data_IF_173177450198
#
_entry.id   IF_173177450198
#
_cell.length_a   1.000
_cell.length_b   1.000
_cell.length_c   1.000
_cell.angle_alpha   90.00
_cell.angle_beta   90.00
_cell.angle_gamma   90.00
#
_symmetry.space_group_name_H-M   'P 1'
#
loop_
_entity.id
_entity.type
_entity.pdbx_description
1 polymer ?
#
# COMPACT_ATOMS: atom_id res chain seq x y z
N UNK A 1 -32.30 71.16 8.53
CA UNK A 1 -32.97 71.65 7.73
C UNK A 1 -33.02 70.87 6.54
N UNK A 2 -34.40 70.80 5.32
CA UNK A 2 -34.73 69.33 4.78
C UNK A 2 -34.13 69.11 3.72
N UNK A 3 -34.38 67.86 2.96
CA UNK A 3 -34.61 67.29 1.91
C UNK A 3 -33.66 65.74 1.69
N UNK A 4 -34.58 64.88 1.80
CA UNK A 4 -35.80 64.05 0.86
C UNK A 4 -35.18 63.71 -0.86
N UNK A 5 -35.02 62.34 -0.95
CA UNK A 5 -35.39 61.69 -2.26
C UNK A 5 -34.24 60.49 -2.49
N UNK A 6 -34.43 59.81 -2.94
CA UNK A 6 -35.95 59.30 -3.25
C UNK A 6 -35.43 57.47 -3.98
N UNK A 7 -36.33 56.58 -3.82
CA UNK A 7 -35.80 55.07 -3.93
C UNK A 7 -35.16 54.67 -5.54
N UNK A 8 -34.78 54.23 -4.99
CA UNK A 8 -34.68 52.74 -7.21
C UNK A 8 -34.67 51.69 -6.74
N UNK A 9 -35.60 50.70 -6.49
CA UNK A 9 -35.42 49.12 -6.55
C UNK A 9 -34.64 48.31 -8.20
N UNK A 10 -34.09 47.63 -7.29
CA UNK A 10 -33.81 46.47 -8.60
C UNK A 10 -33.52 45.14 -7.98
N UNK A 11 -34.51 44.32 -7.35
CA UNK A 11 -34.05 43.19 -6.95
C UNK A 11 -33.94 42.00 -8.32
N UNK A 12 -32.72 41.53 -8.29
CA UNK A 12 -32.14 40.29 -9.45
C UNK A 12 -31.72 39.14 -8.32
N UNK A 13 -33.02 38.41 -8.80
CA UNK A 13 -32.99 36.70 -8.68
C UNK A 13 -32.76 35.93 -9.06
N UNK A 14 -31.14 35.61 -9.06
CA UNK A 14 -30.59 34.57 -9.52
C UNK A 14 -30.52 33.43 -9.17
N UNK A 15 -31.96 32.66 -9.98
CA UNK A 15 -31.77 31.49 -10.02
C UNK A 15 -30.56 30.56 -9.43
N UNK A 16 -30.52 29.84 -8.50
CA UNK A 16 -29.94 28.56 -7.86
C UNK A 16 -30.11 27.53 -8.91
N UNK A 17 -29.59 27.16 -10.05
CA UNK A 17 -29.28 25.47 -10.65
C UNK A 17 -28.92 24.60 -9.58
N UNK A 18 -29.44 23.30 -9.05
CA UNK A 18 -29.06 22.58 -8.09
C UNK A 18 -27.93 21.72 -8.75
N UNK A 19 -26.29 21.69 -8.79
CA UNK A 19 -25.51 20.83 -9.28
C UNK A 19 -25.63 19.47 -8.93
N UNK A 20 -26.08 18.58 -9.54
CA UNK A 20 -26.57 17.16 -9.34
C UNK A 20 -25.04 16.75 -8.67
N UNK A 21 -25.13 16.02 -7.54
CA UNK A 21 -23.75 15.36 -7.47
C UNK A 21 -23.15 14.53 -8.32
N UNK A 22 -21.57 14.13 -8.38
CA UNK A 22 -21.41 13.39 -8.77
C UNK A 22 -21.90 11.93 -8.25
N UNK A 23 -21.96 10.63 -8.90
CA UNK A 23 -22.17 9.55 -8.84
C UNK A 23 -21.14 8.98 -7.72
N UNK A 24 -21.15 8.80 -6.47
CA UNK A 24 -20.70 9.03 -5.16
C UNK A 24 -19.75 7.18 -5.74
N UNK A 25 -18.99 7.01 -6.31
CA UNK A 25 -18.57 5.98 -5.98
C UNK A 25 -18.17 5.27 -5.10
N UNK A 26 -19.12 4.14 -4.92
CA UNK A 26 -19.03 3.02 -3.70
C UNK A 26 -17.67 2.13 -3.81
N UNK A 27 -16.78 2.97 -3.13
CA UNK A 27 -15.33 2.52 -2.75
C UNK A 27 -16.03 1.56 -1.14
N UNK A 28 -16.84 0.67 -1.50
CA UNK A 28 -17.64 -0.06 -0.33
C UNK A 28 -16.39 -0.28 0.30
N UNK A 29 -16.23 -0.50 1.82
CA UNK A 29 -15.45 -0.69 3.24
C UNK A 29 -16.64 -2.27 2.59
N UNK A 30 -15.67 -3.38 2.80
CA UNK A 30 -16.23 -4.89 2.47
C UNK A 30 -16.09 -5.11 4.13
N UNK A 31 -17.03 -5.46 5.05
CA UNK A 31 -16.73 -5.93 5.90
C UNK A 31 -16.30 -7.23 5.94
N UNK A 32 -15.49 -8.22 5.87
CA UNK A 32 -15.09 -9.39 5.78
C UNK A 32 -14.44 -9.50 4.17
N UNK A 33 -13.84 -8.95 3.72
CA UNK A 33 -12.98 -8.82 2.90
C UNK A 33 -11.75 -9.91 2.64
N UNK A 34 -11.53 -10.76 3.39
CA UNK A 34 -10.25 -11.50 4.53
C UNK A 34 -11.63 -12.83 4.26
N UNK A 35 -12.48 -12.94 3.87
CA UNK A 35 -13.60 -14.06 3.38
C UNK A 35 -13.73 -14.19 2.04
N UNK A 36 -13.47 -15.62 1.15
CA UNK A 36 -13.67 -15.61 -0.33
C UNK A 36 -15.20 -15.11 -0.46
N UNK A 37 -15.32 -14.38 -1.74
CA UNK A 37 -16.95 -14.05 -1.91
C UNK A 37 -17.88 -14.77 -1.62
N UNK A 38 -17.85 -16.45 -2.00
CA UNK A 38 -19.09 -17.64 -1.50
C UNK A 38 -19.35 -17.72 -0.45
N UNK A 39 -18.41 -17.12 0.42
CA UNK A 39 -18.54 -17.13 2.32
C UNK A 39 -18.81 -15.49 3.16
N UNK A 40 -19.02 -14.41 2.19
CA UNK A 40 -19.27 -13.13 2.83
C UNK A 40 -20.58 -13.02 3.45
N UNK A 41 -21.09 -12.53 4.79
CA UNK A 41 -22.60 -12.32 4.81
C UNK A 41 -22.39 -13.38 6.40
N UNK A 42 -23.79 -12.82 6.93
CA UNK A 42 -24.28 -13.25 8.07
C UNK A 42 -24.70 -14.99 8.48
N UNK A 43 -22.86 -15.57 7.58
CA UNK A 43 -23.80 -16.91 7.51
C UNK A 43 -22.77 -18.49 7.74
N UNK A 44 -21.87 -17.55 8.91
CA UNK A 44 -21.20 -18.60 9.79
C UNK A 44 -21.26 -19.21 10.95
N UNK A 45 -23.03 -18.70 11.56
CA UNK A 45 -23.24 -19.60 12.87
C UNK A 45 -24.67 -20.21 12.44
N UNK A 46 -24.26 -21.79 12.59
CA UNK A 46 -25.61 -22.64 12.45
C UNK A 46 -25.51 -23.15 11.24
N UNK A 47 -25.18 -24.22 10.73
CA UNK A 47 -25.34 -25.38 9.68
C UNK A 47 -26.42 -25.36 9.20
N UNK A 48 -27.56 -24.16 9.10
CA UNK A 48 -28.74 -24.72 8.47
C UNK A 48 -28.99 -23.29 6.90
N UNK A 49 -27.99 -23.05 6.05
CA UNK A 49 -27.88 -22.78 4.88
C UNK A 49 -27.74 -23.50 3.90
N UNK A 50 -28.78 -23.12 2.75
CA UNK A 50 -28.49 -24.27 1.95
C UNK A 50 -27.42 -23.86 0.62
N UNK A 51 -26.26 -23.27 1.42
CA UNK A 51 -25.14 -22.97 0.94
C UNK A 51 -24.16 -24.65 0.95
N UNK A 52 -23.28 -24.23 -0.57
CA UNK A 52 -22.47 -25.13 -1.22
C UNK A 52 -21.49 -25.53 -0.29
N UNK A 53 -22.30 -27.00 0.82
CA UNK A 53 -20.97 -27.56 1.77
C UNK A 53 -19.57 -28.04 1.05
N UNK A 54 -19.17 -27.83 -0.14
CA UNK A 54 -18.07 -27.62 -0.20
C UNK A 54 -17.03 -26.72 -0.52
N UNK A 55 -17.98 -25.37 0.04
CA UNK A 55 -16.71 -24.11 -0.52
C UNK A 55 -15.44 -24.15 0.81
N UNK A 56 -13.96 -24.15 0.23
CA UNK A 56 -13.41 -23.65 1.60
C UNK A 56 -13.26 -22.16 1.46
N UNK A 57 -13.89 -21.82 3.28
CA UNK A 57 -14.02 -20.92 3.64
C UNK A 57 -12.97 -20.09 4.83
N UNK A 58 -11.55 -20.57 3.97
CA UNK A 58 -10.49 -20.39 4.86
C UNK A 58 -10.42 -18.50 4.59
N UNK A 59 -9.96 -18.13 5.94
CA UNK A 59 -9.62 -16.50 5.78
C UNK A 59 -8.33 -16.83 4.94
N UNK A 60 -7.95 -15.26 4.64
CA UNK A 60 -6.86 -14.90 4.19
C UNK A 60 -5.85 -14.86 5.31
N UNK A 61 -4.69 -14.98 5.52
CA UNK A 61 -3.34 -14.80 5.99
C UNK A 61 -2.58 -13.86 5.40
N UNK A 62 -1.39 -13.01 5.89
CA UNK A 62 -0.58 -13.44 5.44
C UNK A 62 0.66 -13.14 6.20
N UNK A 63 1.85 -13.63 6.09
CA UNK A 63 2.73 -14.37 7.02
C UNK A 63 4.10 -13.15 5.80
N UNK A 64 5.57 -12.92 6.02
CA UNK A 64 6.28 -12.28 6.21
C UNK A 64 7.24 -13.46 6.80
N UNK A 65 8.05 -13.76 5.48
CA UNK A 65 9.25 -14.71 5.37
C UNK A 65 10.42 -13.86 5.55
N UNK A 66 10.90 -13.19 4.78
CA UNK A 66 11.69 -11.91 4.80
C UNK A 66 11.34 -10.86 4.85
N UNK A 67 12.66 -9.63 5.68
CA UNK A 67 12.01 -8.73 5.87
C UNK A 67 13.11 -7.76 4.33
N UNK A 68 12.81 -6.69 4.11
CA UNK A 68 13.79 -5.67 3.07
C UNK A 68 15.14 -5.51 3.93
N UNK A 69 16.30 -5.55 3.47
CA UNK A 69 17.59 -4.97 3.68
C UNK A 69 18.43 -4.21 2.92
N UNK A 70 18.73 -3.24 2.88
CA UNK A 70 19.34 -2.46 2.25
C UNK A 70 21.51 -2.85 2.17
N UNK A 71 21.45 -2.98 3.81
CA UNK A 71 22.74 -3.51 4.01
C UNK A 71 23.02 -2.05 4.64
N UNK A 72 24.77 -1.14 4.85
CA UNK A 72 24.76 -0.42 5.16
C UNK A 72 24.97 0.60 3.96
N UNK A 73 24.93 1.75 3.70
CA UNK A 73 25.03 2.92 3.05
C UNK A 73 25.41 4.27 3.28
N UNK A 74 26.37 4.76 2.50
CA UNK A 74 27.09 6.26 3.08
C UNK A 74 26.56 7.60 2.43
N UNK A 75 26.32 8.39 2.51
CA UNK A 75 25.86 9.36 1.59
C UNK A 75 27.24 10.57 1.34
N UNK A 76 28.07 10.24 0.46
CA UNK A 76 29.10 11.33 0.03
C UNK A 76 28.84 13.07 0.10
N UNK A 77 27.76 12.87 -0.83
CA UNK A 77 27.36 14.77 -1.32
C UNK A 77 26.24 15.11 -0.84
N UNK A 78 25.54 16.13 -1.36
CA UNK A 78 24.65 16.72 -0.50
C UNK A 78 23.41 16.83 -1.41
N UNK A 79 23.63 15.71 -2.97
CA UNK A 79 22.28 15.73 -3.61
C UNK A 79 21.32 14.36 -2.74
N UNK A 80 20.44 13.64 -3.85
CA UNK A 80 19.88 12.85 -3.15
C UNK A 80 20.78 11.31 -3.83
N UNK A 81 20.36 10.54 -2.75
CA UNK A 81 20.87 9.08 -3.34
C UNK A 81 20.01 8.08 -3.20
N UNK A 82 20.07 6.98 -3.66
CA UNK A 82 18.85 6.13 -4.11
C UNK A 82 19.66 4.70 -4.41
N UNK A 83 18.85 3.66 -3.70
CA UNK A 83 19.19 2.26 -3.86
C UNK A 83 18.22 1.62 -3.98
N UNK A 84 18.65 0.84 -5.28
CA UNK A 84 17.53 0.26 -5.60
C UNK A 84 17.71 -1.65 -5.55
N UNK A 85 17.27 -2.21 -4.86
CA UNK A 85 16.85 -3.70 -5.23
C UNK A 85 16.02 -4.28 -6.08
N UNK A 86 16.95 -5.37 -6.84
CA UNK A 86 16.69 -5.70 -8.35
C UNK A 86 15.96 -7.30 -7.81
N UNK A 87 14.77 -7.36 -8.02
CA UNK A 87 13.50 -8.30 -7.32
C UNK A 87 13.97 -9.78 -8.09
N UNK A 88 14.79 -9.61 -9.30
CA UNK A 88 15.04 -11.41 -9.75
C UNK A 88 16.51 -11.79 -9.06
N UNK A 89 17.82 -10.75 -8.94
CA UNK A 89 18.88 -10.95 -8.30
C UNK A 89 19.07 -11.01 -6.87
N UNK A 90 18.54 -10.23 -6.63
CA UNK A 90 18.24 -9.22 -5.20
C UNK A 90 19.44 -8.40 -5.01
N UNK A 91 20.02 -7.97 -6.14
CA UNK A 91 21.35 -7.13 -6.28
C UNK A 91 21.33 -5.44 -5.93
N UNK A 92 22.31 -5.38 -5.33
CA UNK A 92 21.79 -3.65 -4.89
C UNK A 92 22.46 -2.83 -5.75
N UNK A 93 21.91 -1.71 -6.89
CA UNK A 93 22.03 -0.88 -7.26
C UNK A 93 21.84 0.98 -6.92
N UNK A 94 23.00 1.49 -7.09
CA UNK A 94 23.37 2.87 -6.15
C UNK A 94 23.38 3.52 -7.72
N UNK A 95 22.42 5.04 -6.50
CA UNK A 95 22.58 6.31 -7.49
C UNK A 95 22.91 7.12 -7.19
N UNK A 96 23.07 8.14 -7.61
CA UNK A 96 23.63 9.25 -6.76
C UNK A 96 24.61 9.92 -6.47
N UNK A 97 24.68 10.48 -5.06
CA UNK A 97 25.53 10.93 -4.29
C UNK A 97 25.50 9.72 -2.91
N UNK A 98 25.62 9.06 -2.93
CA UNK A 98 25.41 7.55 -2.39
C UNK A 98 26.65 6.49 -2.39
N UNK A 99 27.44 5.88 -1.50
CA UNK A 99 28.38 4.59 -1.77
C UNK A 99 27.87 3.38 -0.69
N UNK A 100 28.46 2.12 -1.26
CA UNK A 100 28.33 1.33 -0.52
C UNK A 100 29.17 1.18 0.49
N UNK A 101 28.38 0.47 1.80
CA UNK A 101 29.70 0.22 2.70
C UNK A 101 29.40 -1.32 2.89
N UNK A 102 28.84 -1.54 2.22
CA UNK A 102 28.71 -3.44 2.18
C UNK A 102 27.41 -4.18 2.88
N UNK A 103 27.38 -5.14 3.57
CA UNK A 103 26.18 -5.06 3.84
C UNK A 103 25.28 -6.36 2.84
N UNK A 104 24.67 -7.18 3.30
CA UNK A 104 24.31 -8.43 2.19
C UNK A 104 22.78 -7.60 2.02
N UNK A 105 21.98 -6.57 0.65
CA UNK A 105 20.87 -6.90 0.70
C UNK A 105 20.19 -8.06 0.57
N UNK A 106 18.53 -7.62 1.05
CA UNK A 106 17.62 -8.78 1.05
C UNK A 106 16.31 -7.97 0.58
N UNK A 107 15.81 -8.94 -0.42
CA UNK A 107 14.47 -8.33 -1.10
C UNK A 107 13.57 -9.41 -0.29
N UNK A 108 12.54 -8.65 0.14
CA UNK A 108 11.26 -9.09 1.00
C UNK A 108 10.41 -10.49 0.12
N UNK A 109 9.86 -10.92 1.47
CA UNK A 109 8.93 -11.85 0.95
C UNK A 109 7.95 -12.11 1.49
N UNK A 110 6.93 -12.37 1.36
CA UNK A 110 5.48 -12.47 1.34
C UNK A 110 5.03 -14.25 0.87
N UNK A 111 4.01 -14.54 1.99
CA UNK A 111 3.85 -15.57 2.15
C UNK A 111 1.79 -15.50 2.37
N UNK A 112 0.72 -15.15 1.32
CA UNK A 112 -0.89 -15.32 1.19
C UNK A 112 -0.78 -17.07 1.39
N UNK A 113 -2.19 -16.91 2.31
CA UNK A 113 -2.80 -18.00 2.47
C UNK A 113 -4.29 -17.86 2.53
N UNK A 114 -5.26 -18.76 1.88
CA UNK A 114 -6.54 -18.57 1.85
C UNK A 114 -6.98 -19.83 1.27
N UNK A 115 -7.86 -19.74 0.94
CA UNK A 115 -9.27 -20.60 0.06
C UNK A 115 -8.67 -20.66 -1.27
N UNK A 116 -8.23 -21.91 -1.59
CA UNK A 116 -7.30 -22.54 -2.90
C UNK A 116 -8.33 -22.17 -3.53
N UNK A 117 -7.19 -21.83 -4.99
CA UNK A 117 -7.70 -21.06 -6.18
C UNK A 117 -8.20 -19.91 -6.06
N UNK A 118 -8.33 -19.35 -5.57
CA UNK A 118 -9.27 -17.59 -5.44
C UNK A 118 -8.43 -16.88 -6.07
N UNK A 119 -9.30 -15.85 -6.22
CA UNK A 119 -8.08 -14.42 -6.49
C UNK A 119 -8.16 -13.75 -5.79
N UNK A 120 -6.82 -12.73 -5.57
CA UNK A 120 -6.60 -11.87 -4.24
C UNK A 120 -6.19 -10.76 -4.99
N UNK A 121 -6.16 -9.49 -4.78
CA UNK A 121 -5.95 -8.29 -4.72
C UNK A 121 -4.66 -7.95 -3.15
N UNK A 122 -3.50 -7.43 -3.84
CA UNK A 122 -2.29 -7.09 -2.99
C UNK A 122 -2.00 -5.98 -2.82
N UNK A 123 -2.39 -5.05 -2.37
CA UNK A 123 -1.97 -3.39 -2.17
C UNK A 123 -0.81 -3.10 -1.23
N UNK A 124 0.37 -3.25 -1.80
CA UNK A 124 1.40 -2.49 -1.50
C UNK A 124 1.58 -0.57 -0.97
N UNK A 125 1.88 0.29 -0.17
CA UNK A 125 2.39 1.60 -0.14
C UNK A 125 2.99 1.83 -0.88
N UNK A 126 2.51 3.52 -1.73
CA UNK A 126 3.18 4.13 -2.31
C UNK A 126 4.83 4.44 -1.96
N UNK A 127 4.61 4.69 -0.37
CA UNK A 127 5.46 5.58 0.12
C UNK A 127 5.81 5.54 1.57
N UNK A 128 6.56 5.10 1.89
CA UNK A 128 6.99 5.04 3.43
C UNK A 128 7.90 5.95 4.09
N UNK A 129 7.73 6.60 4.87
CA UNK A 129 9.24 7.20 5.81
C UNK A 129 10.04 5.93 7.04
N UNK A 130 11.20 5.93 6.60
CA UNK A 130 11.85 5.34 7.90
C UNK A 130 12.53 6.37 8.72
N UNK A 131 12.39 6.01 9.82
CA UNK A 131 13.49 6.88 11.54
C UNK A 131 14.11 5.98 12.10
N UNK A 132 15.22 6.41 12.33
CA UNK A 132 16.33 5.85 12.92
C UNK A 132 16.18 6.59 14.59
N UNK A 133 16.79 5.76 16.18
CA UNK A 133 16.49 6.43 17.25
C UNK A 133 17.07 7.85 17.51
N UNK A 134 18.03 8.20 16.54
CA UNK A 134 18.97 9.21 16.69
C UNK A 134 18.27 10.18 15.66
N UNK A 135 16.69 10.31 15.54
CA UNK A 135 16.39 11.31 14.91
C UNK A 135 16.78 11.26 13.23
N UNK A 136 17.55 10.07 12.51
CA UNK A 136 17.48 10.28 11.38
C UNK A 136 16.56 9.41 10.46
N UNK A 137 16.35 9.86 8.92
CA UNK A 137 15.42 10.01 8.26
C UNK A 137 16.07 9.16 7.03
N UNK A 138 14.97 8.69 6.13
CA UNK A 138 15.01 8.08 4.64
C UNK A 138 13.36 7.42 4.47
N UNK A 139 13.17 7.61 3.25
CA UNK A 139 12.00 7.19 2.51
C UNK A 139 12.19 5.75 1.77
N UNK A 140 11.23 5.39 1.68
CA UNK A 140 10.93 3.74 0.92
C UNK A 140 10.14 4.14 0.38
N UNK A 141 10.14 4.47 -1.85
CA UNK A 141 9.22 4.49 -2.23
C UNK A 141 9.15 3.45 -3.51
N UNK A 142 8.68 3.93 -4.62
CA UNK A 142 8.17 3.16 -6.03
C UNK A 142 8.48 1.62 -5.38
N UNK A 143 7.69 0.55 -4.29
CA UNK A 143 7.20 -0.57 -4.15
C UNK A 143 7.18 -1.18 -5.33
N UNK A 144 8.06 -2.42 -5.77
CA UNK A 144 7.82 -3.62 -6.92
C UNK A 144 7.57 -4.86 -6.33
N UNK A 145 6.53 -5.66 -7.16
CA UNK A 145 6.73 -6.85 -6.90
C UNK A 145 6.86 -7.73 -7.71
N UNK A 146 6.88 -9.34 -7.56
CA UNK A 146 6.72 -10.38 -8.61
C UNK A 146 5.48 -10.79 -8.80
N UNK A 147 4.46 -10.40 -8.39
CA UNK A 147 3.02 -10.73 -8.53
C UNK A 147 2.70 -10.32 -9.69
N UNK A 148 1.94 -11.66 -10.28
CA UNK A 148 1.68 -11.17 -11.86
C UNK A 148 0.26 -10.50 -11.95
N UNK A 149 -0.33 -9.79 -12.54
CA UNK A 149 -1.43 -8.53 -13.29
C UNK A 149 -2.79 -9.45 -12.43
N UNK A 150 -2.85 -10.34 -12.38
CA UNK A 150 -3.94 -11.21 -11.60
C UNK A 150 -3.80 -12.30 -10.44
N UNK A 151 -3.12 -12.01 -9.37
CA UNK A 151 -2.65 -12.85 -8.26
C UNK A 151 -3.94 -13.84 -8.01
N UNK A 152 -3.56 -15.29 -8.07
CA UNK A 152 -4.00 -16.06 -7.64
C UNK A 152 -3.67 -16.73 -6.53
N UNK A 153 -4.38 -17.49 -5.61
CA UNK A 153 -3.60 -18.75 -4.82
C UNK A 153 -3.87 -19.71 -5.65
N UNK A 154 -3.10 -20.61 -4.99
CA UNK A 154 -2.33 -22.25 -5.42
C UNK A 154 -3.25 -23.18 -5.18
N UNK A 155 -3.36 -24.63 -5.69
CA UNK A 155 -4.52 -25.64 -5.16
C UNK A 155 -4.36 -25.71 -3.77
N UNK A 156 -3.00 -25.55 -3.28
CA UNK A 156 -3.26 -25.63 -1.34
C UNK A 156 -3.62 -24.49 -0.80
N UNK A 157 -3.68 -23.30 -2.10
CA UNK A 157 -4.11 -22.20 -1.13
C UNK A 157 -3.15 -20.59 -0.37
N UNK A 158 -2.21 -21.13 -1.19
CA UNK A 158 -0.79 -20.56 -1.30
C UNK A 158 -0.67 -19.64 -2.87
N UNK A 159 -0.24 -18.73 -1.69
CA UNK A 159 0.73 -17.66 -2.85
C UNK A 159 1.79 -16.54 -1.89
N UNK A 160 3.05 -17.33 -2.97
CA UNK A 160 4.20 -16.11 -2.50
C UNK A 160 4.60 -15.89 -3.47
N UNK A 161 5.01 -14.51 -2.74
CA UNK A 161 5.77 -13.09 -3.77
C UNK A 161 7.44 -12.75 -3.15
N UNK A 162 7.86 -12.23 -3.90
CA UNK A 162 8.92 -11.46 -3.45
C UNK A 162 8.21 -9.60 -3.65
N UNK A 163 8.88 -9.41 -2.98
CA UNK A 163 8.94 -7.77 -3.04
C UNK A 163 9.90 -6.56 -2.68
N UNK A 164 10.56 -5.51 -3.11
CA UNK A 164 11.41 -4.90 -2.71
C UNK A 164 10.90 -3.12 -3.08
N UNK A 165 11.68 -2.27 -3.02
CA UNK A 165 11.62 -0.93 -2.87
C UNK A 165 12.60 -0.03 -2.81
N UNK A 166 12.74 1.05 -3.54
CA UNK A 166 13.55 2.04 -3.80
C UNK A 166 13.78 2.80 -2.58
N UNK A 167 14.79 2.50 -1.52
CA UNK A 167 15.73 3.51 -0.72
C UNK A 167 15.88 5.09 -1.14
N UNK A 168 15.65 5.89 -0.77
CA UNK A 168 15.68 7.45 -1.11
C UNK A 168 16.21 7.66 0.05
N UNK A 169 17.45 9.00 0.02
CA UNK A 169 18.35 9.22 1.34
C UNK A 169 18.58 10.86 0.49
N UNK A 170 17.99 11.65 1.27
CA UNK A 170 17.73 13.31 0.78
C UNK A 170 19.66 13.58 1.72
N UNK A 171 20.41 14.58 0.90
CA UNK A 171 21.53 14.62 1.40
C UNK A 171 21.27 15.63 2.46
N UNK A 172 20.53 16.97 2.90
CA UNK A 172 19.95 17.66 3.58
C UNK A 172 18.88 16.62 4.87
N UNK A 173 18.42 15.20 4.47
CA UNK A 173 17.90 14.63 5.59
C UNK A 173 19.32 14.08 6.78
N UNK A 174 18.82 13.59 7.79
CA UNK A 174 20.28 13.45 8.78
C UNK A 174 19.91 11.67 8.49
N UNK A 175 20.63 11.42 7.37
CA UNK A 175 20.31 10.08 7.37
C UNK A 175 21.64 9.08 8.27
N UNK A 176 21.90 8.99 9.18
CA UNK A 176 22.43 8.24 10.10
C UNK A 176 21.91 7.65 10.93
N UNK A 177 22.51 6.42 11.19
CA UNK A 177 21.85 5.00 12.35
C UNK A 177 20.95 3.96 11.36
N UNK A 178 20.88 2.96 12.43
CA UNK A 178 19.56 2.71 11.98
C UNK A 178 18.18 2.78 11.44
N UNK A 179 18.16 2.73 10.21
CA UNK A 179 16.64 3.32 10.15
C UNK A 179 15.80 2.18 10.05
N UNK A 180 14.69 2.08 10.43
CA UNK A 180 13.27 1.56 9.99
C UNK A 180 11.89 1.85 10.38
N UNK A 181 11.51 1.16 8.95
CA UNK A 181 10.29 1.13 8.90
C UNK A 181 9.43 0.01 9.06
N UNK A 182 7.97 0.41 8.98
CA UNK A 182 6.96 -0.24 8.78
C UNK A 182 6.39 -0.86 7.87
N UNK A 183 6.11 -1.39 6.93
CA UNK A 183 5.58 -1.87 5.52
C UNK A 183 4.00 -2.12 5.42
N UNK A 184 3.36 -1.70 5.59
CA UNK A 184 1.77 -1.91 5.48
C UNK A 184 1.19 -2.64 4.25
N UNK A 185 1.10 -3.84 4.74
CA UNK A 185 0.76 -4.56 3.26
C UNK A 185 -0.80 -5.24 3.40
N UNK A 186 -1.83 -5.03 2.71
CA UNK A 186 -2.94 -5.60 2.70
C UNK A 186 -3.34 -6.56 1.61
N UNK A 187 -4.30 -7.33 2.14
CA UNK A 187 -4.53 -8.59 1.21
C UNK A 187 -6.24 -8.52 1.47
N UNK A 188 -7.03 -9.01 0.36
CA UNK A 188 -8.24 -9.15 0.29
C UNK A 188 -8.62 -10.04 -0.68
N UNK A 189 -9.93 -10.38 -0.65
CA UNK A 189 -10.51 -11.61 -1.99
C UNK A 189 -11.31 -10.08 -2.92
N UNK A 190 -11.18 -10.45 -4.36
CA UNK A 190 -11.77 -10.31 -5.15
C UNK A 190 -13.28 -10.46 -5.00
#
# INVERSE_FOLDING_TARGET
MFARSALLLAAAVCLALPAAPPPAQAQGSCPQCDLPPGCRGKGNQNGKGNGNRNRNCQRLAIAIDSDIDFGRVVIIGRGEGRVLLDLGTGEKRLFGDIDDLGGMPVTGRAIVTGAPREQVSIALPFEIEMRGPLGGEARLRDFVTSLPAMPRLDENGRLEFVFAATLVVSGEERAGGDLRARVPISVSYL
#
